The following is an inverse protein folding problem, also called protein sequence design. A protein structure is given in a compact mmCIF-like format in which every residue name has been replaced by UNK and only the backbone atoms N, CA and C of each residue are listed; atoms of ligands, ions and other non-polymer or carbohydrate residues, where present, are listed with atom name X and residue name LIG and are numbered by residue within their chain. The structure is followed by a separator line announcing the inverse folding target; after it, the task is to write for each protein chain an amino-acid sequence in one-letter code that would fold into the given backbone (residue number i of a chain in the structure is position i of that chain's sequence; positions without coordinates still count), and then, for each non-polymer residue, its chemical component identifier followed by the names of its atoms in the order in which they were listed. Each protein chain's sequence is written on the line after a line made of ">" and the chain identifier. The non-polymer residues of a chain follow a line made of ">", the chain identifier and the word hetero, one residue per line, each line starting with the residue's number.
data_IF_478737371202
#
_entry.id   IF_478737371202
#
_cell.length_a   1.000
_cell.length_b   1.000
_cell.length_c   1.000
_cell.angle_alpha   90.00
_cell.angle_beta   90.00
_cell.angle_gamma   90.00
#
_symmetry.space_group_name_H-M   'P 1'
#
loop_
_entity.id
_entity.type
_entity.pdbx_description
1 polymer ?
#
# COMPACT_ATOMS: atom_id res chain seq x y z
N UNK A 1 30.41 5.82 -35.39
CA UNK A 1 28.87 6.20 -34.27
C UNK A 1 28.30 5.31 -33.83
N UNK A 2 28.45 4.65 -32.50
CA UNK A 2 27.51 3.61 -31.93
C UNK A 2 26.05 4.53 -31.26
N UNK A 3 25.45 3.68 -31.88
CA UNK A 3 23.74 4.52 -31.34
C UNK A 3 23.59 3.72 -30.31
N UNK A 4 23.44 4.87 -29.26
CA UNK A 4 23.00 4.75 -28.14
C UNK A 4 21.40 3.77 -27.88
N UNK A 5 21.22 2.98 -27.72
CA UNK A 5 20.29 2.32 -27.55
C UNK A 5 19.21 3.05 -26.17
N UNK A 6 18.16 3.59 -26.35
CA UNK A 6 17.41 4.23 -25.35
C UNK A 6 16.99 2.81 -24.47
N UNK A 7 17.54 2.54 -23.66
CA UNK A 7 17.20 1.41 -22.36
C UNK A 7 15.92 1.82 -21.46
N UNK A 8 15.09 1.26 -21.33
CA UNK A 8 13.45 1.44 -20.96
C UNK A 8 14.00 0.49 -19.41
N UNK A 9 13.59 1.38 -18.23
CA UNK A 9 13.76 0.21 -17.28
C UNK A 9 12.32 0.77 -16.58
N UNK A 10 12.28 -0.49 -15.69
CA UNK A 10 10.81 -0.57 -14.67
C UNK A 10 10.98 -1.29 -13.38
N UNK A 11 10.42 -1.16 -12.47
CA UNK A 11 9.86 -2.28 -11.63
C UNK A 11 8.93 -2.82 -11.19
N UNK A 12 8.92 -4.31 -11.10
CA UNK A 12 7.41 -4.67 -10.41
C UNK A 12 7.91 -4.86 -9.36
N UNK A 13 6.65 -4.66 -7.97
CA UNK A 13 6.99 -5.44 -6.88
C UNK A 13 5.44 -6.34 -6.50
N UNK A 14 6.41 -7.46 -6.09
CA UNK A 14 4.80 -8.24 -5.86
C UNK A 14 4.93 -8.18 -4.40
N UNK A 15 3.51 -8.04 -3.31
CA UNK A 15 3.77 -7.97 -2.46
C UNK A 15 2.82 -8.62 -1.11
N UNK A 16 3.22 -9.91 -0.74
CA UNK A 16 2.09 -10.65 0.01
C UNK A 16 1.87 -10.03 1.32
N UNK A 17 0.84 -9.52 2.33
CA UNK A 17 0.47 -9.10 3.17
C UNK A 17 -0.08 -10.19 3.56
N UNK A 18 0.75 -9.60 5.30
CA UNK A 18 -0.22 -10.84 6.39
C UNK A 18 -1.76 -10.67 6.44
N UNK A 19 -2.50 -11.51 7.26
CA UNK A 19 -3.94 -10.83 7.75
C UNK A 19 -4.29 -9.95 8.85
N UNK A 20 -5.21 -9.26 8.34
CA UNK A 20 -5.72 -8.45 9.21
C UNK A 20 -6.87 -9.26 10.66
N UNK A 21 -6.44 -10.04 10.80
CA UNK A 21 -7.40 -10.88 11.51
C UNK A 21 -6.97 -10.67 13.10
N UNK A 22 -8.00 -10.37 14.60
CA UNK A 22 -7.86 -10.09 15.54
C UNK A 22 -7.34 -11.26 16.12
N UNK A 23 -6.52 -10.89 17.37
CA UNK A 23 -5.48 -11.65 18.19
C UNK A 23 -6.60 -12.54 18.93
N UNK A 24 -7.97 -12.37 19.14
CA UNK A 24 -8.83 -13.00 20.22
C UNK A 24 -9.65 -14.12 18.81
N UNK A 25 -9.19 -14.04 17.71
CA UNK A 25 -10.07 -15.20 16.71
C UNK A 25 -8.84 -15.67 16.29
N UNK A 26 -7.70 -15.87 16.62
CA UNK A 26 -6.57 -16.47 16.28
C UNK A 26 -6.10 -17.56 17.29
N UNK A 27 -7.12 -17.63 18.34
CA UNK A 27 -6.71 -18.54 19.64
C UNK A 27 -5.76 -18.64 20.05
N UNK A 28 -4.72 -17.82 19.67
CA UNK A 28 -2.77 -17.95 20.04
C UNK A 28 -3.22 -16.93 21.73
N UNK A 29 -2.23 -17.66 22.72
CA UNK A 29 -2.08 -17.69 23.91
C UNK A 29 -0.51 -17.47 23.93
N UNK A 30 -0.56 -16.27 24.17
CA UNK A 30 1.59 -16.28 24.53
C UNK A 30 2.11 -14.75 24.27
N UNK A 31 2.74 -14.40 25.44
CA UNK A 31 3.65 -13.00 24.87
C UNK A 31 3.62 -12.91 23.73
N UNK A 32 4.74 -13.69 23.09
CA UNK A 32 5.21 -13.70 21.64
C UNK A 32 4.27 -13.68 20.54
N UNK A 33 3.06 -14.47 20.53
CA UNK A 33 1.87 -14.10 20.04
C UNK A 33 1.02 -12.82 19.82
N UNK A 34 1.06 -12.46 21.05
CA UNK A 34 0.69 -11.39 20.99
C UNK A 34 1.30 -9.71 20.48
N UNK A 35 2.45 -9.71 20.81
CA UNK A 35 3.72 -9.19 20.26
C UNK A 35 3.56 -8.91 18.45
N UNK A 36 3.73 -10.20 18.05
CA UNK A 36 3.87 -10.60 16.59
C UNK A 36 2.35 -10.27 16.01
N UNK A 37 1.12 -10.54 16.86
CA UNK A 37 -0.11 -10.07 16.22
C UNK A 37 -0.32 -8.62 16.23
N UNK A 38 0.53 -7.83 16.93
CA UNK A 38 0.11 -6.66 17.52
C UNK A 38 0.96 -5.93 16.43
N UNK A 39 2.41 -6.18 15.98
CA UNK A 39 2.76 -5.83 15.27
C UNK A 39 2.66 -6.09 13.87
N UNK A 40 1.68 -6.96 13.03
CA UNK A 40 1.11 -7.26 11.84
C UNK A 40 0.25 -6.08 11.93
N UNK A 41 -0.83 -6.03 12.99
CA UNK A 41 -1.97 -4.86 13.03
C UNK A 41 -1.32 -3.50 13.07
N UNK A 42 -0.26 -3.20 13.39
CA UNK A 42 0.23 -1.62 13.32
C UNK A 42 0.73 -1.49 11.85
N UNK A 43 1.44 -2.29 11.35
CA UNK A 43 1.92 -2.32 9.92
C UNK A 43 0.31 -1.84 8.99
N UNK A 44 -0.41 -3.37 9.04
CA UNK A 44 -1.55 -3.00 8.30
C UNK A 44 -2.18 -1.66 8.62
N UNK A 45 -2.77 -1.36 9.91
CA UNK A 45 -3.00 -0.05 10.32
C UNK A 45 -2.31 1.02 9.63
N UNK A 46 -1.27 1.37 9.81
CA UNK A 46 -0.77 2.24 9.55
C UNK A 46 -0.70 2.74 7.78
N UNK A 47 -0.67 1.38 6.98
CA UNK A 47 -1.08 1.28 5.31
C UNK A 47 -2.20 1.71 5.19
N UNK A 48 -3.18 1.95 6.43
CA UNK A 48 -4.56 1.70 6.41
C UNK A 48 -4.76 3.95 6.37
N UNK A 49 -4.00 4.32 7.07
CA UNK A 49 -3.62 5.80 7.27
C UNK A 49 -3.12 6.13 6.44
N UNK A 50 -1.95 5.69 5.75
CA UNK A 50 -1.62 6.24 4.51
C UNK A 50 -2.53 6.06 3.30
N UNK A 51 -3.44 5.19 2.72
CA UNK A 51 -4.57 5.06 2.02
C UNK A 51 -5.22 6.14 1.81
N UNK A 52 -5.61 6.41 3.38
CA UNK A 52 -6.74 7.29 3.88
C UNK A 52 -6.02 8.48 3.05
N UNK A 53 -4.81 8.95 3.94
CA UNK A 53 -4.09 10.21 3.06
C UNK A 53 -4.07 10.88 1.57
N UNK A 54 -3.90 9.27 1.33
CA UNK A 54 -3.40 9.38 -0.10
C UNK A 54 -4.69 9.75 -1.03
N UNK A 55 -5.83 9.22 -0.83
CA UNK A 55 -7.35 9.21 -0.75
C UNK A 55 -7.81 10.58 -1.02
N UNK A 56 -7.49 11.25 -0.07
CA UNK A 56 -8.28 12.51 0.57
C UNK A 56 -6.91 13.48 -0.51
N UNK A 57 -5.99 13.37 -0.81
CA UNK A 57 -5.12 14.63 -1.43
C UNK A 57 -5.25 14.25 -2.56
N UNK A 58 -6.07 13.05 -3.50
CA UNK A 58 -6.76 12.87 -4.61
C UNK A 58 -8.08 13.42 -4.83
N UNK A 59 -8.72 13.51 -3.63
CA UNK A 59 -9.81 13.97 -4.07
C UNK A 59 -9.78 15.52 -4.59
N UNK A 60 -8.97 16.31 -3.26
CA UNK A 60 -8.41 17.48 -3.34
C UNK A 60 -8.11 18.35 -4.35
N UNK A 61 -9.25 19.24 -5.05
CA UNK A 61 -8.91 19.95 -6.35
C UNK A 61 -7.97 21.25 -5.60
N UNK A 62 -7.08 21.42 -6.03
CA UNK A 62 -6.09 22.86 -5.57
C UNK A 62 -6.52 23.52 -4.85
N UNK A 63 -6.05 23.37 -3.54
CA UNK A 63 -6.02 24.53 -2.77
C UNK A 63 -6.12 24.24 -1.01
N UNK A 64 -6.16 22.97 -0.58
CA UNK A 64 -5.72 22.49 0.80
C UNK A 64 -4.62 22.31 0.65
N UNK A 65 -4.36 22.34 2.36
CA UNK A 65 -3.00 21.84 2.78
C UNK A 65 -2.62 20.39 2.50
N UNK A 66 -1.58 20.29 2.16
CA UNK A 66 -1.20 19.06 1.41
C UNK A 66 -0.88 18.00 3.18
N UNK A 67 -1.69 17.44 3.38
CA UNK A 67 -1.79 16.63 4.61
C UNK A 67 -0.26 15.82 4.72
N UNK A 68 0.10 15.35 5.73
CA UNK A 68 1.23 14.32 5.84
C UNK A 68 0.97 13.75 5.45
N UNK A 69 1.74 12.22 4.76
CA UNK A 69 1.48 11.02 4.79
C UNK A 69 2.19 10.27 5.97
N UNK A 70 2.43 9.55 6.74
CA UNK A 70 2.80 8.68 7.65
C UNK A 70 3.23 7.42 7.08
N UNK A 71 4.14 7.50 6.45
CA UNK A 71 4.62 6.74 5.28
C UNK A 71 5.90 5.68 6.24
N UNK A 72 6.59 6.38 6.97
CA UNK A 72 7.62 6.31 8.30
C UNK A 72 7.50 5.47 9.86
N UNK A 73 5.91 5.41 9.50
CA UNK A 73 5.35 4.82 11.06
C UNK A 73 5.12 3.35 10.88
N UNK A 74 5.53 2.69 9.69
CA UNK A 74 6.00 0.84 9.65
C UNK A 74 7.26 1.63 8.24
N UNK A 75 7.90 -0.16 8.86
CA UNK A 75 8.86 -0.70 7.60
C UNK A 75 8.03 -1.01 6.38
N UNK A 76 6.73 -1.42 6.57
CA UNK A 76 5.90 -1.68 5.48
C UNK A 76 5.84 -0.70 4.85
N UNK A 77 5.06 0.38 4.80
CA UNK A 77 4.73 1.46 4.14
C UNK A 77 5.87 2.46 3.76
N UNK A 78 6.99 2.30 4.17
CA UNK A 78 8.49 2.58 4.05
C UNK A 78 8.51 2.05 2.33
N UNK A 79 9.02 0.64 2.54
CA UNK A 79 9.00 -0.21 1.19
C UNK A 79 8.13 -0.12 0.30
N UNK A 80 6.74 0.38 0.53
CA UNK A 80 5.52 0.29 -0.36
C UNK A 80 5.78 1.83 -0.77
N UNK A 81 6.05 2.80 -0.20
CA UNK A 81 6.40 4.59 -0.62
C UNK A 81 6.60 4.93 -2.08
N UNK A 82 7.24 4.02 -2.96
CA UNK A 82 7.50 3.86 -4.63
C UNK A 82 6.79 3.80 -4.98
N UNK A 83 5.61 2.80 -4.66
CA UNK A 83 4.49 1.91 -5.57
C UNK A 83 3.42 2.90 -5.32
N UNK A 84 3.04 3.42 -3.64
CA UNK A 84 2.19 4.21 -3.39
C UNK A 84 2.07 5.45 -4.08
N UNK A 85 2.78 6.35 -3.83
CA UNK A 85 3.34 7.91 -4.23
C UNK A 85 2.71 8.52 -5.94
N UNK A 86 2.59 6.98 -6.39
CA UNK A 86 2.25 7.54 -7.82
C UNK A 86 2.78 7.45 -9.06
N UNK A 87 4.06 6.73 -8.50
CA UNK A 87 5.05 6.84 -9.76
C UNK A 87 4.94 5.96 -10.72
N UNK A 88 4.77 4.59 -10.35
CA UNK A 88 4.01 3.82 -11.39
C UNK A 88 2.62 3.75 -11.16
N UNK A 89 2.05 2.31 -11.80
CA UNK A 89 0.35 1.25 -11.66
C UNK A 89 1.11 0.95 -10.22
N UNK A 90 -0.57 0.75 -9.42
CA UNK A 90 -0.95 0.01 -8.58
C UNK A 90 -1.53 -0.60 -8.39
N UNK A 91 -1.61 -2.20 -8.02
CA UNK A 91 -2.75 -3.00 -8.11
C UNK A 91 -2.94 -3.33 -6.69
N UNK A 92 -4.34 -3.37 -5.80
CA UNK A 92 -4.67 -4.18 -4.97
C UNK A 92 -5.54 -5.13 -4.92
N UNK A 93 -4.98 -6.00 -4.37
CA UNK A 93 -6.01 -7.53 -4.45
C UNK A 93 -6.77 -7.92 -3.40
N UNK A 94 -7.86 -7.53 -3.25
CA UNK A 94 -8.98 -7.96 -1.67
C UNK A 94 -9.11 -9.53 -1.77
N UNK A 95 -8.26 -9.99 -0.93
CA UNK A 95 -8.97 -11.20 -0.32
C UNK A 95 -10.05 -11.47 0.15
N UNK A 96 -11.60 -11.76 -0.26
CA UNK A 96 -12.45 -11.66 1.03
C UNK A 96 -12.72 -13.12 1.02
N UNK A 97 -13.26 -13.72 2.16
CA UNK A 97 -13.42 -14.64 2.71
C UNK A 97 -15.75 -14.70 3.04
N UNK A 98 -16.23 -15.68 1.90
CA UNK A 98 -17.67 -16.09 1.61
C UNK A 98 -18.27 -16.40 2.72
N UNK A 99 -17.75 -16.67 4.30
CA UNK A 99 -18.95 -17.46 5.20
C UNK A 99 -19.00 -15.96 6.03
N UNK A 100 -20.32 -16.15 6.52
CA UNK A 100 -20.93 -15.11 7.14
C UNK A 100 -20.06 -15.05 8.30
N UNK A 101 -19.39 -15.38 8.98
CA UNK A 101 -18.01 -15.39 10.28
C UNK A 101 -17.51 -14.40 9.90
N UNK A 102 -17.27 -13.71 8.50
CA UNK A 102 -15.74 -12.91 7.68
C UNK A 102 -16.19 -12.03 7.62
N UNK A 103 -18.09 -11.66 7.76
CA UNK A 103 -18.48 -10.52 7.10
C UNK A 103 -17.77 -8.78 7.62
N UNK A 104 -17.49 -9.07 8.92
CA UNK A 104 -16.38 -8.18 9.18
C UNK A 104 -15.67 -7.74 9.04
N UNK A 105 -14.37 -8.66 8.80
CA UNK A 105 -13.16 -8.84 8.07
C UNK A 105 -13.27 -8.45 6.74
N UNK A 106 -14.54 -9.06 6.25
CA UNK A 106 -14.50 -8.63 4.35
C UNK A 106 -14.96 -7.22 4.40
N UNK A 107 -15.62 -6.44 5.45
CA UNK A 107 -16.44 -5.07 5.08
C UNK A 107 -14.92 -4.52 5.35
N UNK A 108 -14.24 -4.76 6.77
CA UNK A 108 -13.07 -4.13 6.66
C UNK A 108 -11.81 -4.12 5.12
N UNK A 109 -11.60 -5.26 4.56
CA UNK A 109 -11.11 -5.23 3.18
C UNK A 109 -11.48 -4.51 1.96
N UNK A 110 -12.49 -4.44 2.55
CA UNK A 110 -13.51 -3.66 0.80
C UNK A 110 -13.02 -2.34 1.31
N UNK A 111 -13.35 -1.64 2.55
CA UNK A 111 -13.02 -0.38 2.81
C UNK A 111 -11.58 0.06 2.69
N UNK A 112 -10.30 -1.14 2.74
CA UNK A 112 -9.35 -0.70 2.38
C UNK A 112 -8.94 -0.73 0.92
N UNK A 113 -9.52 -1.72 -0.18
CA UNK A 113 -10.00 -1.50 -1.63
C UNK A 113 -10.30 -0.26 -1.82
N UNK A 114 -11.69 0.20 -1.30
CA UNK A 114 -12.04 1.54 -1.75
C UNK A 114 -11.18 2.62 -1.51
N UNK A 115 -10.55 2.45 -0.12
CA UNK A 115 -9.54 4.02 -0.37
C UNK A 115 -8.91 4.04 -1.37
N UNK A 116 -7.82 2.24 -1.66
CA UNK A 116 -6.90 2.62 -2.83
C UNK A 116 -7.03 2.48 -4.06
N UNK A 117 -8.73 2.57 -4.13
CA UNK A 117 -9.02 2.86 -5.28
C UNK A 117 -9.22 4.10 -5.64
N UNK A 118 -9.33 5.16 -4.77
CA UNK A 118 -9.64 6.91 -4.91
C UNK A 118 -8.16 7.14 -5.06
N UNK A 119 -7.23 6.25 -4.93
CA UNK A 119 -6.07 6.91 -5.20
C UNK A 119 -5.14 7.55 -6.53
N UNK A 120 -4.89 8.41 -7.40
CA UNK A 120 -4.73 8.35 -8.61
C UNK A 120 -3.23 8.71 -8.91
N UNK A 121 -2.65 7.92 -9.70
CA UNK A 121 -1.00 7.38 -10.09
C UNK A 121 -1.10 8.42 -11.15
N UNK A 122 -0.32 8.63 -11.34
CA UNK A 122 0.63 9.16 -12.78
C UNK A 122 1.99 8.97 -13.00
N UNK A 123 1.77 7.57 -13.66
CA UNK A 123 3.16 6.74 -14.17
C UNK A 123 3.85 7.32 -14.95
N UNK A 124 4.83 6.94 -15.09
CA UNK A 124 6.39 7.85 -15.95
C UNK A 124 6.65 6.99 -16.46
N UNK A 125 7.80 6.85 -17.55
CA UNK A 125 8.17 6.35 -18.61
C UNK A 125 10.09 6.46 -18.30
N UNK A 126 10.30 5.40 -17.76
CA UNK A 126 11.89 5.54 -16.66
C UNK A 126 12.59 5.03 -17.53
N UNK A 127 13.67 6.09 -18.56
CA UNK A 127 15.01 5.70 -19.02
C UNK A 127 16.03 6.00 -18.34
N UNK A 128 17.02 4.72 -18.92
CA UNK A 128 18.12 4.91 -18.44
C UNK A 128 18.69 6.39 -18.77
N UNK A 129 19.25 7.10 -17.66
CA UNK A 129 20.14 7.93 -17.93
C UNK A 129 21.34 8.25 -18.12
N UNK A 130 21.91 7.10 -18.66
CA UNK A 130 23.47 6.41 -19.09
C UNK A 130 23.40 6.51 -20.85
N UNK A 131 21.63 6.90 -21.03
CA UNK A 131 21.36 6.65 -22.54
C UNK A 131 20.88 7.89 -23.14
N UNK A 132 21.21 9.08 -22.16
CA UNK A 132 20.99 10.83 -22.74
C UNK A 132 22.69 11.10 -22.89
N UNK A 133 23.68 10.47 -22.64
CA UNK A 133 24.84 10.96 -22.98
C UNK A 133 25.32 10.72 -24.25
#
# INVERSE_FOLDING_TARGET
>A
MSTVERGRYGRLVLVDLAGSERLKDTGSTGREAVRETGSINKSLFTLGQVLAALAQRSGSARGGTLQHVPYRDSKLTQLLWDGLRGGGRALMLACLGPLRGHAEEALSTLHFAAMAQRIKSRPVILLDPQALC
#
